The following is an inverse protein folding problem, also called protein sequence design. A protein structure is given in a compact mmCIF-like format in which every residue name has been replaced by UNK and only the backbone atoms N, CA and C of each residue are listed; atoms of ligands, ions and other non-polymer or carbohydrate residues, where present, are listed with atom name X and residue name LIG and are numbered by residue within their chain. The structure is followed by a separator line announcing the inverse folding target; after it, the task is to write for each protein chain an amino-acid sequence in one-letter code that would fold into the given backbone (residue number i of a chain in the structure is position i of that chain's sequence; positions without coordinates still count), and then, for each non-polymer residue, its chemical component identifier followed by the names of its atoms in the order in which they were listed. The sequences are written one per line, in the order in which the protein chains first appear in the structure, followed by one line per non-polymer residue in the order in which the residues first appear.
data_IF_480232198896
#
_entry.id   IF_480232198896
#
_cell.length_a   1.000
_cell.length_b   1.000
_cell.length_c   1.000
_cell.angle_alpha   90.00
_cell.angle_beta   90.00
_cell.angle_gamma   90.00
#
_symmetry.space_group_name_H-M   'P 1'
#
loop_
_entity.id
_entity.type
_entity.pdbx_description
1 polymer ?
#
# COMPACT_ATOMS: atom_id res chain seq x y z
N UNK A 1 -11.72 -14.62 -25.09
CA UNK A 1 -11.83 -14.84 -23.72
C UNK A 1 -13.50 -14.82 -23.36
N UNK A 2 -13.95 -16.11 -23.93
CA UNK A 2 -15.36 -16.44 -23.74
C UNK A 2 -15.63 -16.93 -22.32
N UNK A 3 -16.76 -16.60 -22.00
CA UNK A 3 -17.00 -17.35 -20.56
C UNK A 3 -18.74 -17.50 -20.08
N UNK A 4 -18.77 -19.12 -19.81
CA UNK A 4 -20.45 -19.34 -19.37
C UNK A 4 -20.42 -18.87 -17.96
N UNK A 5 -22.03 -18.40 -17.72
CA UNK A 5 -22.64 -18.80 -16.44
C UNK A 5 -23.59 -19.82 -16.04
N UNK A 6 -23.01 -20.81 -15.32
CA UNK A 6 -24.20 -21.27 -15.15
C UNK A 6 -24.42 -21.98 -13.36
N UNK A 7 -25.62 -22.23 -13.21
CA UNK A 7 -26.52 -21.83 -11.85
C UNK A 7 -26.23 -23.31 -11.49
N UNK A 8 -25.39 -23.62 -10.41
CA UNK A 8 -25.46 -24.63 -9.64
C UNK A 8 -26.17 -24.91 -8.31
N UNK A 9 -27.15 -25.54 -7.69
CA UNK A 9 -27.67 -25.78 -6.39
C UNK A 9 -26.60 -26.29 -5.79
N UNK A 10 -26.35 -25.79 -4.37
CA UNK A 10 -25.76 -26.54 -3.19
C UNK A 10 -26.15 -27.25 -2.76
N UNK A 11 -25.45 -28.52 -1.86
CA UNK A 11 -26.77 -29.44 -0.75
C UNK A 11 -27.48 -28.69 0.29
N UNK A 12 -27.20 -27.20 0.29
CA UNK A 12 -28.01 -26.81 0.87
C UNK A 12 -29.68 -26.01 0.60
N UNK A 13 -29.29 -26.26 -0.60
CA UNK A 13 -30.49 -26.10 -1.14
C UNK A 13 -30.57 -24.06 -1.80
N UNK A 14 -29.19 -23.61 -1.65
CA UNK A 14 -28.78 -22.84 -2.53
C UNK A 14 -28.10 -22.30 -3.57
N UNK A 15 -28.96 -22.10 -4.53
CA UNK A 15 -28.36 -21.69 -5.98
C UNK A 15 -27.35 -20.56 -5.85
N UNK A 16 -26.04 -20.99 -6.26
CA UNK A 16 -24.36 -19.90 -6.51
C UNK A 16 -24.76 -20.40 -8.15
N UNK A 17 -23.95 -19.31 -8.50
CA UNK A 17 -23.50 -18.27 -9.71
C UNK A 17 -22.11 -18.97 -9.98
N UNK A 18 -21.55 -19.88 -10.53
CA UNK A 18 -20.40 -20.06 -11.40
C UNK A 18 -20.03 -20.06 -12.38
N UNK A 19 -18.77 -18.92 -12.56
CA UNK A 19 -18.21 -18.53 -13.66
C UNK A 19 -16.91 -19.64 -14.18
N UNK A 20 -17.63 -19.98 -15.32
CA UNK A 20 -16.63 -20.96 -15.97
C UNK A 20 -15.76 -20.33 -16.84
N UNK A 21 -14.34 -20.37 -17.11
CA UNK A 21 -14.00 -20.19 -17.87
C UNK A 21 -13.68 -21.15 -18.91
N UNK A 22 -13.87 -20.83 -19.86
CA UNK A 22 -13.84 -21.73 -21.48
C UNK A 22 -12.25 -21.56 -21.69
N UNK A 23 -11.93 -22.80 -21.73
CA UNK A 23 -10.62 -23.11 -22.33
C UNK A 23 -10.27 -23.06 -23.94
N UNK A 24 -9.41 -22.22 -24.09
CA UNK A 24 -9.74 -22.03 -25.68
C UNK A 24 -9.13 -23.53 -26.50
N UNK A 25 -9.72 -24.15 -27.46
CA UNK A 25 -9.81 -25.52 -27.71
C UNK A 25 -8.19 -25.48 -28.07
N UNK A 26 -6.96 -24.58 -28.39
CA UNK A 26 -5.80 -24.63 -29.15
C UNK A 26 -4.69 -24.61 -28.30
N UNK A 27 -4.49 -24.53 -27.34
CA UNK A 27 -3.53 -24.30 -26.43
C UNK A 27 -3.06 -25.76 -26.03
N UNK A 28 -2.34 -26.63 -27.01
CA UNK A 28 -0.95 -27.90 -26.81
C UNK A 28 -0.77 -27.31 -25.27
N UNK A 29 -0.87 -28.42 -24.27
CA UNK A 29 -0.05 -28.91 -22.92
C UNK A 29 1.39 -28.47 -23.21
N UNK A 30 2.55 -27.30 -22.64
CA UNK A 30 3.42 -27.61 -23.25
C UNK A 30 4.07 -28.80 -22.70
N UNK A 31 4.83 -29.28 -23.26
CA UNK A 31 5.15 -30.80 -22.82
C UNK A 31 6.63 -30.18 -21.20
N UNK A 32 5.92 -31.00 -20.48
CA UNK A 32 6.56 -31.18 -18.95
C UNK A 32 7.76 -31.42 -19.35
N UNK A 33 8.63 -30.64 -19.05
CA UNK A 33 10.34 -30.87 -18.90
C UNK A 33 10.59 -31.65 -17.75
N UNK A 34 11.48 -32.43 -18.44
CA UNK A 34 11.59 -33.60 -16.73
C UNK A 34 12.66 -32.91 -16.19
N UNK A 35 13.06 -32.92 -14.73
CA UNK A 35 13.93 -32.42 -13.91
C UNK A 35 15.42 -31.90 -14.49
N UNK A 36 15.98 -33.53 -15.26
CA UNK A 36 16.75 -33.32 -15.63
C UNK A 36 17.07 -32.12 -17.46
N UNK A 37 16.12 -31.93 -18.25
CA UNK A 37 16.24 -30.58 -18.70
C UNK A 37 16.25 -29.87 -18.57
N UNK A 38 15.17 -29.18 -16.91
CA UNK A 38 15.46 -28.05 -16.35
C UNK A 38 17.42 -27.65 -16.05
N UNK A 39 17.85 -29.04 -15.56
CA UNK A 39 18.98 -28.60 -15.12
C UNK A 39 19.75 -28.40 -16.33
N UNK A 40 19.71 -29.00 -17.53
CA UNK A 40 20.77 -28.51 -18.68
C UNK A 40 20.17 -27.23 -18.92
N UNK A 41 18.73 -26.58 -19.61
CA UNK A 41 18.73 -25.27 -19.91
C UNK A 41 19.04 -24.39 -18.52
N UNK A 42 19.15 -24.59 -17.33
CA UNK A 42 19.55 -24.00 -16.18
C UNK A 42 21.36 -23.72 -16.75
N UNK A 43 22.17 -24.64 -17.22
CA UNK A 43 23.76 -24.70 -17.04
C UNK A 43 23.83 -23.99 -18.73
N UNK A 44 23.17 -23.47 -19.70
CA UNK A 44 23.27 -23.39 -20.88
C UNK A 44 22.90 -21.96 -20.45
N UNK A 45 22.21 -21.02 -19.71
CA UNK A 45 21.90 -19.54 -19.61
C UNK A 45 23.46 -18.96 -19.03
N UNK A 46 24.25 -19.53 -18.52
CA UNK A 46 24.94 -19.18 -17.10
C UNK A 46 26.67 -18.94 -18.01
N UNK A 47 26.44 -19.06 -19.20
CA UNK A 47 27.70 -19.26 -20.11
C UNK A 47 27.99 -17.49 -20.95
N UNK A 48 27.34 -16.66 -21.01
CA UNK A 48 27.11 -15.51 -21.09
C UNK A 48 26.78 -14.05 -19.71
N UNK A 49 27.08 -14.50 -18.61
CA UNK A 49 26.93 -13.12 -17.67
C UNK A 49 28.04 -11.70 -18.07
N UNK A 50 27.59 -11.40 -18.44
CA UNK A 50 27.83 -9.79 -18.47
C UNK A 50 28.18 -9.86 -17.13
N UNK A 51 29.15 -8.96 -16.42
CA UNK A 51 29.51 -8.77 -14.95
C UNK A 51 28.44 -7.47 -14.66
N UNK A 52 27.07 -8.04 -14.36
CA UNK A 52 26.15 -7.12 -13.62
C UNK A 52 26.56 -6.78 -13.07
N UNK A 53 27.21 -4.83 -12.91
CA UNK A 53 27.49 -4.38 -11.23
C UNK A 53 26.13 -4.61 -10.48
N UNK A 54 26.21 -5.25 -9.33
CA UNK A 54 25.23 -5.13 -8.44
C UNK A 54 25.05 -4.09 -7.60
N UNK A 55 23.64 -3.39 -7.97
CA UNK A 55 23.47 -1.99 -7.95
C UNK A 55 24.29 -1.80 -6.19
N UNK A 56 24.26 -1.06 -5.90
CA UNK A 56 24.93 -0.35 -3.96
C UNK A 56 23.58 -0.15 -3.39
N UNK A 57 23.46 -1.12 -2.28
CA UNK A 57 22.32 -1.01 -1.28
C UNK A 57 21.79 -0.02 -0.77
N UNK A 58 20.69 0.68 -0.76
CA UNK A 58 20.36 1.81 -0.42
C UNK A 58 20.23 2.04 0.94
N UNK A 59 20.23 3.14 2.09
CA UNK A 59 20.10 2.64 3.08
C UNK A 59 18.49 2.53 3.74
N UNK A 60 17.67 2.24 4.05
CA UNK A 60 16.36 1.99 4.69
C UNK A 60 15.65 2.91 4.75
N UNK A 61 16.01 3.93 4.73
CA UNK A 61 15.46 5.60 4.73
C UNK A 61 15.26 5.99 3.21
N UNK A 62 16.42 5.54 2.19
CA UNK A 62 16.17 5.90 1.13
C UNK A 62 14.95 5.33 0.17
N UNK A 63 14.92 3.75 0.96
CA UNK A 63 13.62 3.04 0.19
C UNK A 63 12.13 3.53 0.54
N UNK A 64 12.52 4.31 1.86
CA UNK A 64 11.20 4.59 2.51
C UNK A 64 10.43 5.66 1.02
N UNK A 65 11.50 6.79 1.04
CA UNK A 65 11.39 8.26 -0.08
C UNK A 65 11.29 7.54 -1.03
N UNK A 66 11.17 6.49 -1.77
CA UNK A 66 11.15 6.01 -2.99
C UNK A 66 9.46 6.55 -3.25
N UNK A 67 8.81 6.16 -1.99
CA UNK A 67 7.35 5.75 -1.95
C UNK A 67 6.57 7.03 -1.16
N UNK A 68 7.30 7.23 -0.13
CA UNK A 68 7.02 8.56 0.25
C UNK A 68 7.72 9.87 0.32
N UNK A 69 7.26 10.38 -0.86
CA UNK A 69 8.24 11.19 -1.58
C UNK A 69 7.96 12.89 -0.87
N UNK A 70 8.96 13.54 -1.11
CA UNK A 70 8.53 15.09 -0.65
C UNK A 70 7.51 15.62 -1.43
N UNK A 71 7.18 15.52 -2.44
CA UNK A 71 5.69 16.11 -3.33
C UNK A 71 4.52 15.49 -2.95
N UNK A 72 4.47 13.64 -2.29
CA UNK A 72 3.47 13.74 -1.40
C UNK A 72 3.23 13.83 0.14
N UNK A 73 4.57 14.20 0.74
CA UNK A 73 4.88 14.51 2.28
C UNK A 73 4.06 15.81 2.47
N UNK A 74 4.21 16.43 1.12
CA UNK A 74 3.97 18.21 0.89
C UNK A 74 2.77 18.28 0.62
N UNK A 75 2.05 17.12 -0.30
CA UNK A 75 0.35 17.25 -0.37
C UNK A 75 -0.47 16.81 0.90
N UNK A 76 0.27 15.93 1.71
CA UNK A 76 -0.64 15.33 2.97
C UNK A 76 -0.58 16.54 3.67
N UNK A 77 0.59 17.40 4.36
CA UNK A 77 0.70 17.91 4.97
C UNK A 77 -0.51 19.56 4.45
N UNK A 78 -0.14 19.63 3.52
CA UNK A 78 -1.10 20.41 2.65
C UNK A 78 -2.64 20.31 3.50
N UNK A 79 -3.52 19.20 2.68
CA UNK A 79 -4.69 18.71 3.07
C UNK A 79 -4.89 18.56 4.20
N UNK A 80 -3.92 17.90 5.55
CA UNK A 80 -3.76 17.97 6.84
C UNK A 80 -4.46 19.18 7.28
N UNK A 81 -3.52 20.40 7.13
CA UNK A 81 -3.61 21.65 7.37
C UNK A 81 -5.31 22.21 6.67
N UNK A 82 -5.48 21.88 5.85
CA UNK A 82 -6.86 22.31 5.00
C UNK A 82 -7.94 21.75 6.15
N UNK A 83 -7.72 20.63 6.20
CA UNK A 83 -9.28 19.70 7.31
C UNK A 83 -9.00 20.57 8.49
N UNK A 84 -8.07 21.03 9.24
CA UNK A 84 -8.00 21.58 10.48
C UNK A 84 -8.83 22.68 10.18
N UNK A 85 -8.67 23.90 9.33
CA UNK A 85 -8.93 24.86 8.90
C UNK A 85 -10.09 24.78 8.80
N UNK A 86 -10.71 23.57 7.89
CA UNK A 86 -12.50 23.58 7.56
C UNK A 86 -13.30 23.49 9.09
N UNK A 87 -12.52 22.32 10.14
CA UNK A 87 -13.31 21.81 11.12
C UNK A 87 -13.43 22.88 12.38
N UNK A 88 -13.16 23.78 12.32
CA UNK A 88 -12.88 25.40 12.94
C UNK A 88 -12.30 25.11 14.13
N UNK A 89 -11.01 24.12 13.99
CA UNK A 89 -9.39 24.22 14.59
C UNK A 89 -9.01 25.30 13.86
N UNK A 90 -7.79 25.79 14.71
CA UNK A 90 -7.05 27.04 14.81
C UNK A 90 -5.99 25.97 13.81
N UNK A 91 -5.11 27.06 13.49
CA UNK A 91 -3.70 26.83 11.97
C UNK A 91 -3.41 25.96 12.96
N UNK A 92 -3.11 24.56 12.55
CA UNK A 92 -2.45 23.46 12.66
C UNK A 92 -1.12 23.44 12.55
N UNK A 93 -0.58 24.39 11.66
CA UNK A 93 0.28 24.79 11.26
C UNK A 93 1.44 23.51 10.86
N UNK A 94 0.91 21.96 10.62
CA UNK A 94 1.51 21.25 10.22
C UNK A 94 2.41 21.28 9.07
N UNK A 95 3.72 20.90 8.96
CA UNK A 95 4.51 20.32 8.37
C UNK A 95 4.89 19.27 7.65
N UNK A 96 5.61 19.31 5.66
CA UNK A 96 5.58 18.08 5.58
C UNK A 96 6.99 16.86 6.64
N UNK A 97 7.69 17.53 7.11
CA UNK A 97 8.86 17.05 7.79
C UNK A 97 7.81 16.47 9.22
N UNK A 98 7.04 17.35 9.42
CA UNK A 98 6.38 16.68 10.85
C UNK A 98 5.63 15.33 10.65
N UNK A 99 4.70 15.79 9.56
CA UNK A 99 4.05 14.10 9.06
C UNK A 99 4.68 13.14 8.78
N UNK A 100 6.60 13.16 8.21
CA UNK A 100 7.61 11.82 7.78
C UNK A 100 7.50 11.98 9.18
N UNK A 101 7.94 12.59 10.30
CA UNK A 101 7.77 12.27 11.72
C UNK A 101 6.43 10.85 12.07
N UNK A 102 5.73 11.57 12.03
CA UNK A 102 4.25 11.17 12.15
C UNK A 102 4.02 9.82 11.79
N UNK A 103 4.68 9.70 10.71
CA UNK A 103 4.64 8.25 9.40
C UNK A 103 5.75 7.11 10.40
N UNK A 104 6.78 7.63 10.52
CA UNK A 104 8.17 6.96 11.22
C UNK A 104 7.47 6.72 12.76
N UNK A 105 6.99 7.30 13.35
CA UNK A 105 6.18 6.94 14.84
C UNK A 105 5.34 5.84 14.30
N UNK A 106 4.25 5.89 13.42
CA UNK A 106 3.37 4.93 13.60
C UNK A 106 3.84 3.50 12.63
N UNK A 107 4.61 3.87 11.96
CA UNK A 107 5.92 2.42 11.67
C UNK A 107 6.47 1.75 12.81
N UNK A 108 7.09 2.93 14.32
CA UNK A 108 7.95 1.53 14.95
C UNK A 108 6.23 1.67 15.81
N UNK A 109 5.68 2.12 16.07
CA UNK A 109 4.65 1.28 16.81
C UNK A 109 3.78 0.50 16.23
N UNK A 110 3.67 0.28 15.31
CA UNK A 110 3.19 -1.28 14.47
C UNK A 110 4.37 -2.55 14.91
N UNK A 111 5.46 -1.60 14.77
CA UNK A 111 6.31 -3.16 15.24
C UNK A 111 6.30 -3.41 16.79
N UNK A 112 6.24 -2.03 17.61
CA UNK A 112 6.21 -2.34 18.73
C UNK A 112 5.08 -2.04 19.50
N UNK A 113 4.17 -2.75 19.23
CA UNK A 113 2.58 -2.57 19.70
C UNK A 113 2.48 -2.06 21.46
N UNK A 114 0.89 -1.08 21.59
CA UNK A 114 0.84 -1.10 22.97
C UNK A 114 -0.47 -0.88 22.80
N UNK A 115 -1.15 -1.68 24.01
CA UNK A 115 -2.82 -1.71 23.67
C UNK A 115 -3.14 -0.23 23.68
N UNK A 116 -2.56 0.71 23.56
CA UNK A 116 -3.28 2.14 24.04
C UNK A 116 -1.96 3.13 23.93
N UNK A 117 -2.24 4.05 22.84
CA UNK A 117 -1.15 4.97 22.21
C UNK A 117 -0.62 5.80 23.34
N UNK A 118 -1.74 6.26 24.48
CA UNK A 118 -1.18 6.99 25.33
C UNK A 118 0.04 6.05 26.36
N UNK A 119 0.34 5.14 26.21
CA UNK A 119 1.57 4.14 27.16
C UNK A 119 2.60 4.37 26.22
N UNK A 120 2.89 4.81 25.69
CA UNK A 120 4.01 5.23 24.73
C UNK A 120 4.99 6.51 25.44
N UNK A 121 4.11 7.43 26.30
CA UNK A 121 4.18 8.36 26.95
C UNK A 121 4.51 7.96 28.50
N UNK A 122 3.73 6.98 28.53
CA UNK A 122 3.38 6.51 30.19
C UNK A 122 4.66 6.40 31.05
N UNK A 123 5.47 6.52 31.97
CA UNK A 123 6.18 7.00 32.69
C UNK A 123 6.90 5.09 32.66
N UNK A 124 5.96 4.45 32.84
CA UNK A 124 5.86 3.07 33.40
C UNK A 124 6.68 1.99 32.38
N UNK A 125 6.28 2.67 31.30
CA UNK A 125 6.04 1.96 29.41
C UNK A 125 6.36 2.92 28.83
N UNK A 126 7.05 3.78 28.85
CA UNK A 126 7.65 5.29 28.32
C UNK A 126 8.69 4.49 27.34
N UNK A 127 8.00 4.87 25.76
CA UNK A 127 9.36 4.23 24.93
C UNK A 127 10.18 5.59 24.08
N UNK A 128 11.65 6.14 24.47
CA UNK A 128 11.99 7.54 23.78
C UNK A 128 12.18 7.55 22.57
N UNK A 129 12.24 6.26 21.83
CA UNK A 129 12.15 6.34 20.48
C UNK A 129 11.01 7.09 19.75
N UNK A 130 9.84 7.08 20.52
CA UNK A 130 8.33 7.60 20.40
C UNK A 130 8.30 8.89 21.12
N UNK A 131 8.49 8.87 22.08
CA UNK A 131 7.81 9.84 23.11
C UNK A 131 8.68 11.20 22.97
N UNK A 132 9.65 11.44 22.67
CA UNK A 132 10.92 12.08 22.18
C UNK A 132 10.43 12.84 20.75
N UNK A 133 9.74 12.17 19.84
CA UNK A 133 10.03 12.50 18.42
C UNK A 133 8.79 14.08 18.83
N UNK A 134 7.76 13.63 19.41
CA UNK A 134 6.99 14.95 19.33
C UNK A 134 5.57 14.29 20.56
N UNK A 135 4.63 15.31 21.29
CA UNK A 135 3.92 15.32 22.88
C UNK A 135 3.09 14.36 22.28
N UNK A 136 2.81 13.60 23.09
CA UNK A 136 1.47 13.09 23.13
C UNK A 136 0.18 13.66 22.15
N UNK A 137 0.04 15.03 22.97
CA UNK A 137 -1.29 15.77 22.75
C UNK A 137 -0.92 16.27 21.29
N UNK A 138 0.72 16.34 20.43
CA UNK A 138 0.89 16.81 19.44
C UNK A 138 0.08 15.57 18.58
N UNK A 139 0.68 14.37 18.99
CA UNK A 139 0.67 13.45 17.90
C UNK A 139 -0.71 12.69 18.02
N UNK A 140 -1.93 12.97 18.90
CA UNK A 140 -3.24 13.18 19.03
C UNK A 140 -4.03 14.22 18.13
N UNK A 141 -3.34 15.22 17.91
CA UNK A 141 -4.09 16.49 16.99
C UNK A 141 -3.89 16.38 15.66
N UNK A 142 -2.32 15.67 15.41
CA UNK A 142 -1.66 15.34 13.90
C UNK A 142 -2.93 14.19 13.52
N UNK A 143 -2.79 12.95 14.14
CA UNK A 143 -3.88 11.90 13.73
C UNK A 143 -5.36 12.24 13.60
N UNK A 144 -5.61 13.27 14.09
CA UNK A 144 -7.04 13.45 14.18
C UNK A 144 -7.25 14.25 12.54
N UNK A 145 -6.51 15.17 12.23
CA UNK A 145 -6.75 16.16 11.10
C UNK A 145 -6.04 15.05 10.20
N UNK A 146 -5.13 14.20 9.89
CA UNK A 146 -4.54 13.10 9.10
C UNK A 146 -5.60 13.54 8.13
N UNK A 147 -5.18 13.69 7.00
CA UNK A 147 -5.95 14.42 5.77
C UNK A 147 -5.26 13.93 4.31
N UNK A 148 -5.49 13.42 3.21
CA UNK A 148 -5.02 13.14 2.22
C UNK A 148 -5.70 13.39 0.75
N UNK A 149 -7.17 14.19 1.14
CA UNK A 149 -8.02 14.98 -0.25
C UNK A 149 -8.66 15.75 0.54
N UNK A 150 -9.64 16.55 -0.36
CA UNK A 150 -10.04 17.94 -0.35
C UNK A 150 -11.79 17.59 0.36
N UNK A 151 -11.74 17.53 0.99
CA UNK A 151 -12.94 17.04 1.52
C UNK A 151 -14.34 17.68 0.82
N UNK A 152 -14.12 18.82 0.08
CA UNK A 152 -15.20 19.92 -0.31
C UNK A 152 -15.31 19.10 -1.81
N UNK A 153 -14.69 18.55 -2.31
CA UNK A 153 -14.62 17.91 -3.99
C UNK A 153 -15.51 16.70 -4.00
N UNK A 154 -15.55 15.96 -2.50
CA UNK A 154 -15.90 14.73 -2.74
C UNK A 154 -17.44 14.56 -3.68
N UNK A 155 -17.72 13.60 -4.42
CA UNK A 155 -19.14 13.53 -5.53
C UNK A 155 -19.50 12.68 -4.26
N UNK A 156 -20.79 12.93 -3.79
CA UNK A 156 -21.58 11.76 -2.67
C UNK A 156 -22.80 10.91 -3.32
N UNK A 157 -23.13 11.47 -5.07
CA UNK A 157 -23.79 10.66 -5.41
C UNK A 157 -23.15 9.33 -6.34
N UNK A 158 -23.58 8.43 -5.81
CA UNK A 158 -22.74 6.82 -6.62
C UNK A 158 -23.01 6.37 -7.82
N UNK A 159 -23.73 7.07 -8.56
CA UNK A 159 -24.40 7.23 -9.76
C UNK A 159 -23.56 8.23 -10.55
N UNK A 160 -22.96 8.98 -10.55
CA UNK A 160 -22.16 10.14 -11.01
C UNK A 160 -21.00 9.55 -11.27
N UNK A 161 -20.43 9.80 -12.91
CA UNK A 161 -19.78 9.02 -13.23
C UNK A 161 -18.00 9.66 -12.67
N UNK A 162 -17.93 10.80 -11.86
CA UNK A 162 -16.95 10.85 -10.94
C UNK A 162 -16.89 10.40 -9.46
N UNK A 163 -17.62 9.15 -9.23
CA UNK A 163 -18.13 9.13 -7.70
C UNK A 163 -17.03 8.00 -7.65
N UNK A 164 -15.79 8.39 -6.65
CA UNK A 164 -14.78 7.66 -6.21
C UNK A 164 -14.76 7.03 -4.76
N UNK A 165 -14.98 5.66 -4.69
CA UNK A 165 -15.09 5.17 -3.04
C UNK A 165 -13.80 5.42 -2.39
N UNK A 166 -12.94 5.44 -3.38
CA UNK A 166 -11.56 5.90 -2.27
C UNK A 166 -11.30 6.83 -2.23
N UNK A 167 -11.50 8.16 -2.70
CA UNK A 167 -11.26 9.59 -2.88
C UNK A 167 -10.84 9.74 -2.20
N UNK A 168 -11.10 9.64 -1.01
CA UNK A 168 -10.38 10.08 0.46
C UNK A 168 -8.64 9.41 1.08
N UNK A 169 -8.49 8.74 -0.06
CA UNK A 169 -7.07 8.12 0.29
C UNK A 169 -6.41 8.02 -1.23
N UNK A 170 -7.00 7.93 -2.40
CA UNK A 170 -6.95 8.09 -3.20
C UNK A 170 -4.98 8.79 -3.91
N UNK A 171 -4.87 9.62 -3.56
CA UNK A 171 -3.94 10.45 -4.15
C UNK A 171 -2.67 9.71 -2.80
N UNK A 172 -2.78 8.99 -1.93
CA UNK A 172 -1.73 8.28 -1.25
C UNK A 172 -1.60 6.86 -2.05
N UNK A 173 -2.43 6.16 -2.41
CA UNK A 173 -2.85 4.68 -3.31
C UNK A 173 -1.55 4.87 -4.46
N UNK A 174 -2.56 6.09 -5.46
CA UNK A 174 -1.98 6.52 -6.60
C UNK A 174 -0.46 6.77 -6.44
N UNK A 175 -0.22 7.27 -5.69
CA UNK A 175 1.70 7.61 -5.37
C UNK A 175 2.43 6.78 -5.48
N UNK A 176 2.04 5.91 -4.25
CA UNK A 176 2.37 4.51 -3.75
C UNK A 176 2.55 3.41 -5.19
N UNK A 177 1.23 3.43 -6.07
CA UNK A 177 0.78 2.50 -6.73
C UNK A 177 2.12 2.83 -8.21
N UNK A 178 2.53 4.30 -8.40
CA UNK A 178 2.97 4.73 -9.21
C UNK A 178 4.11 4.41 -8.82
N UNK A 179 5.39 4.57 -7.87
CA UNK A 179 6.32 3.81 -7.53
C UNK A 179 6.39 2.27 -8.06
N UNK A 180 5.18 1.39 -7.48
CA UNK A 180 5.63 0.31 -7.68
C UNK A 180 5.51 -0.35 -8.87
N UNK A 181 4.74 0.38 -9.66
CA UNK A 181 4.81 0.18 -11.43
C UNK A 181 6.42 0.28 -12.08
N UNK A 182 7.31 1.63 -11.33
CA UNK A 182 8.89 1.59 -11.73
C UNK A 182 9.54 0.35 -11.54
N UNK A 183 9.07 -0.55 -10.53
CA UNK A 183 9.99 -1.30 -10.48
C UNK A 183 10.01 -2.08 -11.31
N UNK A 184 11.18 -3.13 -11.52
CA UNK A 184 11.46 -4.18 -12.82
C UNK A 184 10.93 -5.59 -11.91
N UNK A 185 9.81 -5.97 -12.50
CA UNK A 185 8.91 -7.64 -11.97
C UNK A 185 10.08 -8.43 -12.32
N UNK A 186 10.24 -9.19 -11.08
CA UNK A 186 10.63 -10.39 -10.77
C UNK A 186 9.91 -12.11 -12.31
N UNK A 187 10.81 -12.33 -12.67
CA UNK A 187 10.31 -13.38 -13.89
C UNK A 187 9.04 -14.57 -12.90
N UNK A 188 9.37 -14.88 -11.89
CA UNK A 188 8.43 -15.56 -10.99
C UNK A 188 7.37 -14.73 -10.40
N UNK A 189 5.85 -14.68 -10.29
CA UNK A 189 5.15 -13.87 -9.73
C UNK A 189 3.87 -14.51 -9.34
N UNK A 190 3.04 -14.22 -8.11
CA UNK A 190 2.05 -15.04 -7.68
C UNK A 190 0.90 -13.58 -7.28
N UNK A 191 0.00 -14.19 -7.37
CA UNK A 191 -1.42 -12.82 -7.07
C UNK A 191 -2.51 -13.80 -6.57
N UNK A 192 -2.59 -13.20 -5.23
CA UNK A 192 -3.20 -13.48 -3.56
C UNK A 192 -3.93 -12.18 -3.52
N UNK A 193 -5.10 -12.76 -2.61
CA UNK A 193 -5.51 -11.28 -1.82
C UNK A 193 -5.23 -11.00 -0.76
N UNK A 194 -5.24 -10.00 -0.14
CA UNK A 194 -5.27 -9.67 1.10
C UNK A 194 -6.49 -8.91 1.67
N UNK A 195 -6.64 -9.28 3.29
CA UNK A 195 -7.85 -8.40 3.80
C UNK A 195 -7.42 -7.94 4.71
N UNK A 196 -7.63 -6.34 5.07
CA UNK A 196 -6.89 -5.82 5.92
C UNK A 196 -8.48 -5.33 6.73
N UNK A 197 -8.33 -5.93 7.92
CA UNK A 197 -9.34 -5.89 8.81
C UNK A 197 -10.21 -4.79 9.25
#
# INVERSE_FOLDING_TARGET
MDFDIIFRETRSGRNVRQIIVQLDPDVSEPDTASEDELDHTFQQSNSSKSDEEIPSVLRPIEYFRMYFTAQLLSHISFETNRKATQSLYSKLATTAAEIEVLIGMLITMGVCEMPRYRMYWANQTRMDTIANCMSHNRFETLLRFLHFSDNDKVVMDRNHPDYDRFYKIRPLIESIRKTCLEETPGELQSVDEHIIP
#
